data_IF_564307877635
#
_entry.id   IF_564307877635
#
_cell.length_a   1.000
_cell.length_b   1.000
_cell.length_c   1.000
_cell.angle_alpha   90.00
_cell.angle_beta   90.00
_cell.angle_gamma   90.00
#
_symmetry.space_group_name_H-M   'P 1'
#
loop_
_entity.id
_entity.type
_entity.pdbx_description
1 polymer ?
#
# COMPACT_ATOMS: atom_id res chain seq x y z
N UNK A 1 4.35 -9.91 -15.72
CA UNK A 1 2.69 -10.16 -15.97
C UNK A 1 1.84 -9.52 -16.77
N UNK A 2 1.64 -10.14 -17.93
CA UNK A 2 0.23 -10.07 -18.79
C UNK A 2 -0.84 -9.86 -18.98
N UNK A 3 -1.88 -8.92 -19.56
CA UNK A 3 -3.11 -9.68 -19.98
C UNK A 3 -3.61 -9.18 -21.39
N UNK A 4 -3.85 -10.66 -21.80
CA UNK A 4 -4.57 -10.73 -23.36
C UNK A 4 -5.71 -10.80 -23.45
N UNK A 5 -6.57 -9.11 -23.97
CA UNK A 5 -7.51 -9.42 -24.49
C UNK A 5 -8.33 -10.52 -25.40
N UNK A 6 -9.25 -11.25 -24.76
CA UNK A 6 -10.23 -12.03 -25.94
C UNK A 6 -11.45 -11.96 -25.61
N UNK A 7 -12.13 -11.29 -26.45
CA UNK A 7 -13.86 -10.52 -26.10
C UNK A 7 -13.84 -10.08 -24.83
N UNK A 8 -14.84 -10.68 -24.39
CA UNK A 8 -14.95 -10.01 -22.75
C UNK A 8 -14.75 -10.47 -21.52
N UNK A 9 -13.55 -10.87 -21.97
CA UNK A 9 -12.32 -11.60 -21.04
C UNK A 9 -11.00 -11.19 -21.31
N UNK A 10 -10.30 -11.06 -20.28
CA UNK A 10 -8.62 -10.93 -20.48
C UNK A 10 -8.15 -12.16 -19.79
N UNK A 11 -7.21 -12.99 -20.56
CA UNK A 11 -6.39 -13.86 -20.22
C UNK A 11 -5.18 -13.94 -19.56
N UNK A 12 -4.38 -13.57 -18.01
CA UNK A 12 -3.74 -13.59 -17.20
C UNK A 12 -2.54 -14.66 -17.65
N UNK A 13 -1.38 -13.80 -17.57
CA UNK A 13 -0.41 -14.70 -17.31
C UNK A 13 0.79 -13.86 -16.54
N UNK A 14 1.52 -14.56 -15.43
CA UNK A 14 2.96 -14.51 -14.51
C UNK A 14 2.63 -14.15 -13.39
N UNK A 15 3.50 -13.38 -12.51
CA UNK A 15 3.82 -13.45 -11.57
C UNK A 15 3.79 -12.20 -10.69
N UNK A 16 3.34 -12.35 -9.67
CA UNK A 16 3.29 -10.93 -8.35
C UNK A 16 4.28 -11.83 -7.56
N UNK A 17 4.43 -11.05 -6.68
CA UNK A 17 5.15 -10.92 -4.92
C UNK A 17 5.31 -10.10 -4.08
N UNK A 18 5.54 -10.21 -2.83
CA UNK A 18 5.04 -9.15 -1.75
C UNK A 18 3.68 -8.53 -1.88
N UNK A 19 2.62 -9.48 -1.85
CA UNK A 19 1.26 -9.12 -1.72
C UNK A 19 0.97 -9.32 -0.07
N UNK A 20 0.65 -8.29 0.29
CA UNK A 20 0.31 -8.45 1.92
C UNK A 20 -0.95 -9.17 2.05
N UNK A 21 -0.54 -10.10 2.72
CA UNK A 21 -1.70 -10.81 3.19
C UNK A 21 -2.62 -11.32 2.28
N UNK A 22 -1.55 -11.71 1.38
CA UNK A 22 -2.32 -12.31 0.03
C UNK A 22 -3.07 -13.66 -0.12
N UNK A 23 -2.39 -14.69 0.42
CA UNK A 23 -2.85 -15.60 1.41
C UNK A 23 -4.03 -15.64 2.27
N UNK A 24 -4.38 -14.99 2.66
CA UNK A 24 -5.39 -14.64 3.51
C UNK A 24 -7.00 -13.98 2.61
N UNK A 25 -6.22 -12.95 1.41
CA UNK A 25 -7.29 -12.82 0.20
C UNK A 25 -8.26 -13.60 -0.21
N UNK A 26 -9.62 -13.03 -0.58
CA UNK A 26 -10.43 -13.85 -1.83
C UNK A 26 -10.03 -12.61 -2.77
N UNK A 27 -10.05 -11.80 -3.24
CA UNK A 27 -9.60 -10.84 -4.20
C UNK A 27 -8.23 -10.41 -4.22
N UNK A 28 -7.83 -9.77 -5.05
CA UNK A 28 -6.68 -9.10 -5.66
C UNK A 28 -7.01 -8.00 -6.66
N UNK A 29 -6.36 -6.53 -6.54
CA UNK A 29 -6.70 -5.67 -7.64
C UNK A 29 -5.01 -5.90 -8.00
N UNK A 30 -4.47 -6.38 -9.34
CA UNK A 30 -3.14 -5.94 -9.59
C UNK A 30 -3.35 -5.50 -11.55
N UNK A 31 -1.69 -4.64 -11.11
CA UNK A 31 -1.51 -4.23 -12.91
C UNK A 31 -0.97 -5.40 -13.88
N UNK A 32 -1.13 -5.39 -14.92
CA UNK A 32 -1.13 -6.15 -15.78
C UNK A 32 -0.44 -5.50 -17.49
N UNK A 33 0.40 -6.18 -17.98
CA UNK A 33 0.65 -5.36 -18.76
C UNK A 33 -0.52 -5.93 -20.31
N UNK A 34 -1.00 -5.05 -20.67
CA UNK A 34 -2.30 -5.34 -21.98
C UNK A 34 -1.85 -4.77 -23.21
N UNK A 35 -0.80 -3.43 -22.97
CA UNK A 35 -0.21 -3.52 -24.78
C UNK A 35 1.66 -3.17 -24.32
N UNK A 36 2.37 -4.47 -24.99
CA UNK A 36 3.87 -4.10 -25.00
C UNK A 36 4.36 -2.92 -25.91
N UNK A 37 3.52 -2.40 -26.45
CA UNK A 37 4.26 -1.92 -27.53
C UNK A 37 4.22 0.10 -27.29
N UNK A 38 3.34 0.30 -26.10
CA UNK A 38 3.08 1.45 -25.74
C UNK A 38 4.33 2.14 -24.84
N UNK A 39 3.93 3.69 -25.25
CA UNK A 39 5.45 4.44 -24.97
C UNK A 39 4.93 6.09 -24.83
N UNK A 40 5.19 6.47 -23.20
CA UNK A 40 5.86 5.40 -21.91
C UNK A 40 5.13 4.42 -22.22
N UNK A 41 5.92 3.31 -21.31
CA UNK A 41 5.72 2.22 -20.87
C UNK A 41 4.69 1.96 -19.71
N UNK A 42 4.63 3.03 -18.75
CA UNK A 42 3.02 2.95 -17.95
C UNK A 42 1.95 3.16 -18.65
N UNK A 43 1.99 3.45 -20.04
CA UNK A 43 0.66 3.54 -20.49
C UNK A 43 0.04 2.34 -21.15
N UNK A 44 0.91 1.12 -20.91
CA UNK A 44 0.32 0.10 -21.45
C UNK A 44 0.04 -0.72 -20.74
N UNK A 45 -0.58 -0.53 -19.42
CA UNK A 45 -1.04 -1.44 -18.18
C UNK A 45 -2.24 -1.24 -18.10
N UNK A 46 -3.19 -2.13 -17.66
CA UNK A 46 -4.52 -2.09 -16.82
C UNK A 46 -4.75 -2.50 -15.44
N UNK A 47 -5.41 -2.13 -14.75
CA UNK A 47 -5.75 -2.59 -13.49
C UNK A 47 -6.80 -3.57 -13.48
N UNK A 48 -6.59 -4.99 -13.01
CA UNK A 48 -7.85 -6.02 -13.14
C UNK A 48 -8.15 -5.98 -11.27
N UNK A 49 -9.37 -6.84 -11.39
CA UNK A 49 -9.54 -7.30 -10.07
C UNK A 49 -9.47 -8.86 -10.59
N UNK A 50 -8.83 -9.66 -9.59
CA UNK A 50 -8.98 -11.18 -9.50
C UNK A 50 -9.45 -11.67 -8.66
N UNK A 51 -10.10 -12.75 -8.51
CA UNK A 51 -10.60 -13.72 -7.65
C UNK A 51 -9.58 -14.94 -7.86
N UNK A 52 -8.74 -14.54 -6.49
CA UNK A 52 -7.75 -15.80 -6.40
C UNK A 52 -7.96 -16.98 -5.95
N UNK A 53 -9.43 -17.46 -6.50
CA UNK A 53 -9.76 -18.89 -6.45
C UNK A 53 -10.14 -19.02 -7.54
N UNK A 54 -9.99 -18.73 -8.88
CA UNK A 54 -9.84 -18.69 -9.48
C UNK A 54 -8.98 -20.15 -10.67
N UNK A 55 -9.33 -20.51 -11.70
CA UNK A 55 -8.40 -21.91 -11.95
C UNK A 55 -7.02 -20.95 -12.62
N UNK A 56 -6.31 -21.43 -12.61
CA UNK A 56 -4.94 -21.26 -12.68
C UNK A 56 -4.41 -20.33 -11.74
N UNK A 57 -4.96 -19.66 -10.88
CA UNK A 57 -4.23 -18.72 -9.68
C UNK A 57 -3.65 -20.15 -8.52
N UNK A 58 -2.70 -19.90 -8.22
CA UNK A 58 -1.92 -20.39 -7.59
C UNK A 58 -1.42 -19.06 -6.01
N UNK A 59 -1.44 -19.37 -4.98
CA UNK A 59 -1.32 -18.46 -3.79
C UNK A 59 -0.10 -19.07 -3.37
N UNK A 60 1.22 -18.39 -2.76
CA UNK A 60 1.79 -19.28 -2.02
C UNK A 60 2.23 -18.35 -0.69
N UNK A 61 2.60 -18.61 0.28
CA UNK A 61 3.02 -17.70 1.54
C UNK A 61 4.48 -17.63 1.67
N UNK A 62 5.37 -16.33 1.47
CA UNK A 62 6.51 -16.41 1.50
C UNK A 62 6.85 -15.97 3.25
N UNK A 63 7.70 -17.36 3.95
CA UNK A 63 7.98 -17.38 4.73
C UNK A 63 9.28 -15.96 5.48
N UNK A 64 8.84 -15.27 6.22
CA UNK A 64 9.86 -14.28 6.57
C UNK A 64 10.78 -14.69 7.76
N UNK A 65 12.25 -14.43 7.75
CA UNK A 65 13.10 -14.64 8.87
C UNK A 65 12.65 -14.84 10.37
N UNK A 66 11.18 -14.06 10.70
CA UNK A 66 10.87 -13.86 11.79
C UNK A 66 10.12 -15.49 12.10
N UNK A 67 9.53 -16.15 10.63
CA UNK A 67 9.06 -17.98 10.74
C UNK A 67 7.57 -17.05 10.94
N UNK A 68 7.15 -16.05 10.21
CA UNK A 68 5.95 -15.09 9.99
C UNK A 68 5.41 -15.65 8.65
N UNK A 69 4.25 -15.39 8.03
CA UNK A 69 4.15 -15.51 6.14
C UNK A 69 3.39 -13.77 6.40
N UNK A 70 3.85 -13.04 5.92
CA UNK A 70 2.90 -11.77 5.99
C UNK A 70 2.92 -11.16 5.15
N UNK A 71 3.47 -11.96 4.00
CA UNK A 71 3.57 -11.53 2.41
C UNK A 71 3.29 -12.82 1.73
N UNK A 72 2.95 -12.83 0.69
CA UNK A 72 2.20 -14.20 -0.61
C UNK A 72 3.41 -13.61 -1.91
N UNK A 73 3.40 -14.48 -2.57
CA UNK A 73 3.55 -14.60 -3.62
C UNK A 73 2.25 -15.65 -4.40
N UNK A 74 1.93 -14.66 -6.22
CA UNK A 74 0.69 -15.39 -7.04
C UNK A 74 1.13 -15.47 -7.86
N UNK A 75 0.98 -16.22 -8.49
CA UNK A 75 1.62 -17.12 -10.23
C UNK A 75 0.10 -17.20 -10.69
N UNK A 76 -0.26 -17.20 -12.25
CA UNK A 76 -1.05 -17.08 -12.93
C UNK A 76 -0.81 -17.61 -14.24
N UNK A 77 -1.36 -18.61 -14.53
CA UNK A 77 -1.48 -19.70 -16.12
C UNK A 77 -2.69 -19.38 -16.42
N UNK A 78 -2.83 -19.13 -17.47
CA UNK A 78 -4.18 -18.60 -18.35
C UNK A 78 -5.27 -18.29 -17.60
N UNK A 79 -5.20 -17.27 -16.40
CA UNK A 79 -6.85 -17.13 -15.59
C UNK A 79 -7.28 -16.25 -16.64
N UNK A 80 -8.38 -16.43 -16.31
CA UNK A 80 -9.51 -15.94 -17.45
C UNK A 80 -10.09 -14.73 -16.37
N UNK A 81 -10.08 -13.53 -16.70
CA UNK A 81 -11.00 -12.16 -16.06
C UNK A 81 -11.72 -11.78 -16.79
N UNK A 82 -13.10 -11.72 -16.35
CA UNK A 82 -14.13 -11.13 -17.19
C UNK A 82 -13.64 -9.57 -16.90
N UNK A 83 -14.44 -8.82 -18.12
CA UNK A 83 -13.73 -7.74 -18.66
C UNK A 83 -14.83 -6.19 -17.76
N UNK A 84 -15.65 -6.67 -17.23
CA UNK A 84 -16.22 -5.87 -16.29
C UNK A 84 -15.22 -5.96 -14.90
N UNK A 85 -14.67 -6.42 -14.48
CA UNK A 85 -13.57 -6.85 -13.48
C UNK A 85 -12.18 -5.72 -13.90
N UNK A 86 -12.46 -4.62 -14.72
CA UNK A 86 -11.14 -3.90 -15.18
C UNK A 86 -11.55 -2.46 -14.61
N UNK A 87 -10.62 -2.45 -13.62
CA UNK A 87 -10.60 -1.30 -12.83
C UNK A 87 -10.28 0.22 -13.49
N UNK A 88 -10.97 1.36 -13.91
CA UNK A 88 -10.69 2.14 -14.60
C UNK A 88 -11.25 2.12 -16.16
N UNK A 89 -10.01 2.26 -17.23
CA UNK A 89 -10.35 2.04 -18.71
C UNK A 89 -9.03 1.19 -19.03
N UNK A 90 -9.36 0.45 -20.26
CA UNK A 90 -7.91 -0.34 -20.84
C UNK A 90 -6.36 0.62 -21.13
N UNK A 91 -6.17 0.26 -20.68
CA UNK A 91 -4.53 0.77 -20.69
C UNK A 91 -3.95 1.99 -19.34
N UNK A 92 -5.29 2.29 -18.61
CA UNK A 92 -5.28 3.66 -17.62
C UNK A 92 -5.05 2.78 -16.43
N UNK A 93 -4.82 1.76 -16.01
CA UNK A 93 -4.45 2.00 -14.84
C UNK A 93 -2.97 2.07 -14.20
N UNK A 94 -2.46 2.60 -14.34
CA UNK A 94 -1.24 3.67 -14.14
C UNK A 94 -1.96 5.06 -13.33
N UNK A 95 -3.09 5.39 -14.04
CA UNK A 95 -3.29 6.57 -13.48
C UNK A 95 -4.66 5.89 -11.71
N UNK A 96 -4.89 4.99 -11.68
CA UNK A 96 -5.89 3.92 -10.81
C UNK A 96 -4.66 4.17 -10.08
N UNK A 97 -3.35 3.62 -9.93
CA UNK A 97 -2.60 3.18 -8.99
C UNK A 97 -1.63 4.74 -8.46
N UNK A 98 -2.03 5.30 -9.35
CA UNK A 98 -2.11 6.78 -8.74
C UNK A 98 -2.20 7.26 -8.09
N UNK A 99 -3.24 6.90 -7.82
CA UNK A 99 -4.81 7.28 -7.16
C UNK A 99 -5.20 6.76 -5.79
N UNK A 100 -4.75 5.59 -5.94
CA UNK A 100 -4.48 4.75 -4.71
C UNK A 100 -3.53 5.36 -3.80
N UNK A 101 -2.27 5.02 -4.55
CA UNK A 101 -0.82 5.25 -3.94
C UNK A 101 -1.54 6.52 -3.21
N UNK A 102 -1.71 7.69 -3.68
CA UNK A 102 -2.14 9.27 -3.03
C UNK A 102 -2.59 8.43 -1.63
N UNK A 103 -3.36 8.07 -1.54
CA UNK A 103 -4.55 7.81 -0.31
C UNK A 103 -4.17 7.26 0.68
N UNK A 104 -3.40 6.25 0.13
CA UNK A 104 -2.64 5.76 1.14
C UNK A 104 -1.42 5.97 1.96
N UNK A 105 -1.06 6.92 1.03
CA UNK A 105 0.10 7.48 2.08
C UNK A 105 -0.09 8.44 3.30
N UNK A 106 -1.67 8.77 3.14
CA UNK A 106 -1.99 9.16 3.99
C UNK A 106 -2.39 8.55 5.57
N UNK A 107 -2.80 7.14 4.96
CA UNK A 107 -3.59 6.08 6.10
C UNK A 107 -1.71 5.64 6.84
N UNK A 108 -0.92 5.21 5.92
CA UNK A 108 0.62 4.57 6.51
C UNK A 108 1.14 5.53 7.47
N UNK A 109 0.94 7.11 6.69
CA UNK A 109 1.43 8.33 7.50
C UNK A 109 1.02 8.93 8.59
N UNK A 110 -0.22 8.12 9.35
CA UNK A 110 -0.61 8.77 10.15
C UNK A 110 -0.07 8.58 11.68
N UNK A 111 -0.32 10.30 12.19
CA UNK A 111 0.30 10.19 13.70
C UNK A 111 0.68 9.51 14.77
N UNK A 112 -1.20 8.73 14.58
CA UNK A 112 -1.45 8.11 15.48
C UNK A 112 -0.27 6.60 16.10
N UNK A 113 0.10 6.30 14.96
CA UNK A 113 1.45 4.98 15.50
C UNK A 113 2.18 5.89 15.90
N UNK A 114 2.81 6.85 15.59
CA UNK A 114 4.19 7.22 16.82
C UNK A 114 3.49 7.49 18.06
N UNK A 115 2.19 8.24 17.82
CA UNK A 115 1.43 8.14 19.92
C UNK A 115 1.41 7.21 20.21
N UNK A 116 0.76 6.07 19.35
CA UNK A 116 1.03 4.51 20.62
C UNK A 116 2.06 4.60 20.74
N UNK A 117 3.27 4.44 20.03
CA UNK A 117 4.72 4.04 20.41
C UNK A 117 5.35 5.05 21.83
N UNK A 118 5.01 6.06 21.46
CA UNK A 118 5.91 7.07 22.10
C UNK A 118 4.73 6.76 23.87
N UNK A 119 3.63 6.64 23.65
CA UNK A 119 2.83 6.28 24.84
C UNK A 119 3.50 4.80 25.69
N UNK A 120 3.88 3.92 24.51
CA UNK A 120 4.42 2.75 25.78
C UNK A 120 5.46 3.08 25.76
N UNK A 121 6.46 3.78 24.66
CA UNK A 121 7.61 4.02 25.52
C UNK A 121 7.89 4.65 27.27
N UNK A 122 6.76 5.47 26.89
CA UNK A 122 6.46 6.49 28.80
C UNK A 122 6.02 5.22 29.56
N UNK A 123 5.11 4.23 29.18
CA UNK A 123 5.46 3.32 30.08
C UNK A 123 5.88 2.77 30.47
N UNK A 124 6.86 1.76 29.48
CA UNK A 124 8.02 1.17 30.04
C UNK A 124 9.28 1.98 30.88
N UNK A 125 8.99 3.46 30.55
CA UNK A 125 9.76 4.21 31.34
C UNK A 125 9.86 4.59 32.61
N UNK A 126 8.31 4.51 32.87
CA UNK A 126 8.00 4.87 34.56
C UNK A 126 8.04 3.52 34.95
N UNK A 127 7.99 2.33 34.36
CA UNK A 127 7.71 0.89 35.04
C UNK A 127 9.51 0.99 35.59
N UNK A 128 10.55 0.79 34.55
CA UNK A 128 11.81 0.94 34.37
C UNK A 128 12.52 2.09 35.67
N UNK A 129 11.85 2.85 36.24
CA UNK A 129 12.63 3.66 36.40
C UNK A 129 13.13 5.24 35.72
N UNK A 130 13.06 4.62 34.37
CA UNK A 130 14.15 5.74 33.21
C UNK A 130 13.58 7.25 32.95
N UNK A 131 12.33 7.05 33.20
CA UNK A 131 11.50 8.79 33.41
C UNK A 131 12.04 9.46 34.38
N UNK A 132 13.18 9.25 35.39
CA UNK A 132 13.64 9.62 36.51
C UNK A 132 15.06 10.66 35.68
N UNK A 133 15.75 9.66 35.00
CA UNK A 133 16.82 10.21 34.41
C UNK A 133 16.63 11.79 33.38
N UNK A 134 17.32 12.64 34.09
CA UNK A 134 17.00 13.83 32.95
C UNK A 134 17.14 13.55 31.53
N UNK A 135 18.53 13.02 30.96
CA UNK A 135 18.89 12.94 29.51
C UNK A 135 17.19 12.17 28.98
N UNK A 136 16.86 10.74 29.51
CA UNK A 136 15.92 10.30 28.86
C UNK A 136 14.03 11.40 29.03
N UNK A 137 13.86 11.90 29.58
CA UNK A 137 12.92 12.78 29.72
C UNK A 137 13.00 14.32 28.92
N UNK A 138 14.31 14.69 29.03
CA UNK A 138 14.71 15.63 27.94
C UNK A 138 14.53 15.23 26.28
N UNK A 139 14.78 13.83 25.88
CA UNK A 139 14.69 13.38 24.32
C UNK A 139 13.19 12.68 24.52
N UNK A 140 12.53 12.61 25.53
CA UNK A 140 11.10 12.01 25.44
C UNK A 140 10.09 13.56 25.21
N UNK A 141 10.26 14.60 26.25
CA UNK A 141 9.99 15.51 25.54
C UNK A 141 10.08 16.38 24.21
N UNK A 142 11.45 15.64 23.37
CA UNK A 142 11.27 16.24 22.06
C UNK A 142 11.01 15.44 20.89
N UNK A 143 10.56 14.35 21.56
CA UNK A 143 9.90 13.57 20.46
C UNK A 143 8.10 13.81 20.48
N UNK A 144 7.89 13.82 21.63
CA UNK A 144 6.60 14.81 21.76
C UNK A 144 6.59 15.73 21.12
N UNK A 145 7.56 16.77 21.30
CA UNK A 145 7.22 18.20 20.63
C UNK A 145 7.12 17.94 18.47
N UNK A 146 8.55 16.98 18.61
CA UNK A 146 7.97 16.60 17.20
C UNK A 146 6.70 15.95 16.63
N UNK A 147 5.64 14.82 17.86
CA UNK A 147 4.84 14.52 17.41
C UNK A 147 3.63 15.53 17.10
N UNK A 148 3.81 16.41 17.72
CA UNK A 148 2.99 17.50 18.01
C UNK A 148 2.51 18.62 16.60
N UNK A 149 4.34 18.56 16.54
CA UNK A 149 4.09 19.51 14.97
C UNK A 149 3.87 18.56 13.77
N UNK A 150 4.21 16.80 13.49
CA UNK A 150 4.35 16.48 12.69
C UNK A 150 2.22 16.30 12.44
N UNK A 151 1.79 16.31 13.84
CA UNK A 151 0.27 15.78 13.73
C UNK A 151 -0.45 17.06 13.59
N UNK A 152 -0.02 18.65 13.66
CA UNK A 152 -0.60 19.85 13.22
C UNK A 152 -0.27 19.59 11.82
N UNK A 153 0.98 19.29 11.16
CA UNK A 153 1.35 19.22 9.60
C UNK A 153 0.54 18.41 9.13
N UNK A 154 -0.37 17.23 9.47
CA UNK A 154 -0.65 16.10 8.85
C UNK A 154 -2.11 16.56 8.91
N UNK A 155 -2.63 17.33 9.75
CA UNK A 155 -4.28 18.10 9.91
C UNK A 155 -4.45 18.61 9.15
N UNK A 156 -3.77 19.72 8.93
CA UNK A 156 -3.56 20.41 7.59
C UNK A 156 -2.94 19.82 6.22
N UNK A 157 -2.46 19.14 5.94
CA UNK A 157 -2.24 18.22 4.80
C UNK A 157 -3.31 17.65 4.51
N UNK A 158 -4.03 16.54 5.60
CA UNK A 158 -5.02 15.98 5.45
C UNK A 158 -6.22 17.00 5.00
N UNK A 159 -6.62 17.88 5.42
CA UNK A 159 -7.60 18.86 4.78
C UNK A 159 -7.29 19.63 3.55
N UNK A 160 -6.05 20.00 3.31
CA UNK A 160 -6.17 20.47 1.83
C UNK A 160 -6.31 19.37 1.14
N UNK A 161 -6.00 17.50 1.46
CA UNK A 161 -6.25 16.30 0.13
C UNK A 161 -7.79 16.65 0.31
N UNK A 162 -8.46 16.64 1.29
CA UNK A 162 -9.99 16.54 1.26
C UNK A 162 -10.69 17.40 0.48
N UNK A 163 -10.18 18.35 0.13
CA UNK A 163 -10.32 19.85 -0.54
C UNK A 163 -9.71 19.84 -1.75
N UNK A 164 -9.43 18.65 -2.23
CA UNK A 164 -8.53 18.92 -3.41
C UNK A 164 -7.76 19.79 -3.87
N UNK A 165 -7.14 20.29 -2.58
CA UNK A 165 -6.05 21.68 -2.92
C UNK A 165 -4.69 21.07 -2.75
N UNK A 166 -4.57 19.66 -2.03
CA UNK A 166 -2.87 19.27 -1.58
C UNK A 166 -2.06 19.62 -2.91
N UNK A 167 -0.83 20.06 -3.01
CA UNK A 167 -0.09 20.02 -3.98
C UNK A 167 0.45 18.44 -3.50
N UNK A 168 1.01 18.28 -4.95
CA UNK A 168 1.36 16.69 -5.30
C UNK A 168 2.72 16.55 -4.72
N UNK A 169 3.53 17.60 -3.92
CA UNK A 169 4.84 17.44 -3.18
C UNK A 169 4.51 17.06 -1.76
N UNK A 170 3.32 16.68 -1.20
CA UNK A 170 2.83 17.07 0.11
C UNK A 170 2.90 15.58 0.61
N UNK A 171 2.30 14.86 -0.39
CA UNK A 171 1.96 13.35 -0.04
C UNK A 171 3.58 12.49 0.16
N UNK A 172 4.68 12.49 -0.63
CA UNK A 172 6.14 12.14 -0.11
C UNK A 172 6.08 12.74 1.60
N UNK A 173 5.57 13.68 2.35
CA UNK A 173 6.13 13.63 3.31
C UNK A 173 5.74 13.43 4.25
N UNK A 174 4.64 12.92 4.20
CA UNK A 174 3.88 12.21 4.98
C UNK A 174 4.02 10.88 5.07
N UNK A 175 4.68 10.44 4.17
CA UNK A 175 5.03 8.83 4.34
C UNK A 175 6.54 9.14 5.39
#
# INVERSE_FOLDING_TARGET
SRAERDGDTFIVNGHKTWTTNGHFADWMFALFRTDPAAKPRHAGITMLLIDLKSPGVTVRPIQTIRGDSEFAEETFIDVRVPAENMLGVLNGGWAVANKLLGSERFTTGHPRNAAVLLNKARQVAEYSGAIHDPAFRHRLAMLEMDLLAFSAFYRHAANLHGNRRAPASMAPIIK
#
